data_IF_454704201231
#
_entry.id   IF_454704201231
#
_cell.length_a   1.000
_cell.length_b   1.000
_cell.length_c   1.000
_cell.angle_alpha   90.00
_cell.angle_beta   90.00
_cell.angle_gamma   90.00
#
_symmetry.space_group_name_H-M   'P 1'
#
loop_
_entity.id
_entity.type
_entity.pdbx_description
1 polymer ?
#
# COMPACT_ATOMS: atom_id res chain seq x y z
N UNK A 1 20.51 -5.90 -7.37
CA UNK A 1 19.65 -5.60 -8.18
C UNK A 1 18.60 -5.42 -7.06
N UNK A 2 17.27 -4.52 -6.87
CA UNK A 2 16.17 -4.15 -6.35
C UNK A 2 15.18 -5.28 -6.90
N UNK A 3 14.68 -6.20 -6.47
CA UNK A 3 13.91 -7.03 -6.75
C UNK A 3 12.41 -6.58 -5.93
N UNK A 4 11.09 -6.42 -6.71
CA UNK A 4 9.86 -5.79 -6.32
C UNK A 4 9.15 -6.89 -7.37
N UNK A 5 8.01 -7.69 -5.84
CA UNK A 5 6.81 -8.49 -6.68
C UNK A 5 5.55 -7.72 -6.44
N UNK A 6 5.34 -7.73 -7.94
CA UNK A 6 3.83 -6.73 -7.82
C UNK A 6 2.92 -7.53 -8.24
N UNK A 7 1.77 -7.24 -7.84
CA UNK A 7 0.37 -8.27 -8.28
C UNK A 7 -0.21 -6.74 -8.91
N UNK A 8 -0.94 -6.82 -10.02
CA UNK A 8 -1.45 -6.11 -10.26
C UNK A 8 -2.92 -6.52 -11.18
N UNK A 9 -4.03 -5.94 -10.53
CA UNK A 9 -5.73 -6.60 -10.69
C UNK A 9 -6.25 -5.06 -10.99
N UNK A 10 -6.51 -5.08 -12.67
CA UNK A 10 -7.66 -3.90 -12.93
C UNK A 10 -9.33 -4.16 -13.05
N UNK A 11 -9.78 -3.19 -13.27
CA UNK A 11 -11.30 -3.06 -13.90
C UNK A 11 -11.54 -2.16 -14.47
N UNK A 12 -11.90 -2.32 -15.66
CA UNK A 12 -12.37 -0.95 -16.76
C UNK A 12 -11.49 -1.21 -17.66
N UNK A 13 -11.36 -0.16 -18.67
CA UNK A 13 -10.05 -0.20 -19.78
C UNK A 13 -9.02 0.65 -19.48
N UNK A 14 -7.98 0.02 -20.10
CA UNK A 14 -6.81 0.76 -20.18
C UNK A 14 -6.84 2.12 -20.00
N UNK A 15 -7.82 3.03 -20.40
CA UNK A 15 -7.92 4.18 -20.98
C UNK A 15 -8.67 5.23 -19.38
N UNK A 16 -9.58 4.10 -19.16
CA UNK A 16 -10.42 4.98 -18.09
C UNK A 16 -10.49 3.54 -16.96
N UNK A 17 -9.65 2.82 -15.89
CA UNK A 17 -9.77 2.31 -15.21
C UNK A 17 -11.26 2.43 -14.67
N UNK A 18 -11.91 1.70 -14.14
CA UNK A 18 -12.74 1.42 -12.91
C UNK A 18 -11.99 1.81 -11.52
N UNK A 19 -10.93 0.65 -11.58
CA UNK A 19 -9.82 1.01 -10.64
C UNK A 19 -8.74 -0.36 -10.80
N UNK A 20 -7.74 0.59 -10.33
CA UNK A 20 -6.19 -0.46 -10.40
C UNK A 20 -6.16 -0.98 -9.05
N UNK A 21 -5.56 -2.21 -8.72
CA UNK A 21 -4.54 -2.50 -7.59
C UNK A 21 -3.24 -2.33 -7.42
N UNK A 22 -2.80 -2.02 -6.81
CA UNK A 22 -1.54 -2.77 -6.72
C UNK A 22 -0.49 -3.56 -5.55
N UNK A 23 -0.04 -4.17 -5.24
CA UNK A 23 0.24 -4.82 -4.06
C UNK A 23 1.60 -4.94 -4.33
N UNK A 24 2.65 -4.38 -4.06
CA UNK A 24 4.09 -4.10 -4.06
C UNK A 24 5.17 -4.85 -2.71
N UNK A 25 5.79 -5.93 -2.86
CA UNK A 25 6.01 -6.77 -2.11
C UNK A 25 7.89 -6.36 -2.48
N UNK A 26 8.79 -5.67 -1.67
CA UNK A 26 10.20 -5.57 -1.56
C UNK A 26 11.18 -7.13 -1.30
N UNK A 27 11.26 -7.85 -1.21
CA UNK A 27 11.49 -9.05 -0.53
C UNK A 27 13.53 -8.67 -0.40
N UNK A 28 13.47 -8.16 -0.93
CA UNK A 28 15.58 -7.59 -1.18
C UNK A 28 15.67 -6.44 -0.09
N UNK A 29 14.88 -5.90 0.40
CA UNK A 29 14.73 -4.22 0.82
C UNK A 29 14.20 -4.45 2.27
N UNK A 30 15.04 -4.77 3.31
CA UNK A 30 14.74 -4.30 4.83
C UNK A 30 14.46 -3.02 5.08
N UNK A 31 14.01 -3.02 6.21
CA UNK A 31 13.30 -1.67 6.60
C UNK A 31 13.08 -1.32 8.10
N UNK A 32 14.11 -0.86 8.65
CA UNK A 32 14.34 -0.21 9.88
C UNK A 32 13.10 0.70 10.46
N UNK A 33 12.82 1.16 12.14
CA UNK A 33 11.54 2.14 11.97
C UNK A 33 12.54 3.32 11.30
N UNK A 34 13.20 3.74 10.96
CA UNK A 34 13.41 5.12 10.47
C UNK A 34 13.27 5.03 8.81
N UNK A 35 13.51 3.47 8.30
CA UNK A 35 13.36 3.48 6.72
C UNK A 35 11.66 4.13 6.84
N UNK A 36 10.49 3.35 7.59
CA UNK A 36 9.10 4.22 7.47
C UNK A 36 8.99 5.48 7.48
N UNK A 37 9.83 6.23 8.66
CA UNK A 37 9.41 7.51 8.58
C UNK A 37 10.12 8.05 7.20
N UNK A 38 11.69 7.65 6.10
CA UNK A 38 11.69 8.15 5.11
C UNK A 38 10.25 7.97 3.91
N UNK A 39 9.70 6.53 4.12
CA UNK A 39 8.22 6.59 2.95
C UNK A 39 7.02 7.67 3.37
N UNK A 40 7.19 7.42 4.65
CA UNK A 40 5.96 8.83 5.46
C UNK A 40 6.25 10.58 4.86
N UNK A 41 7.45 10.51 4.19
CA UNK A 41 7.98 11.87 3.50
C UNK A 41 6.43 11.84 2.15
N UNK A 42 6.80 11.32 1.62
CA UNK A 42 5.55 11.29 0.08
C UNK A 42 4.21 11.28 0.66
N UNK A 43 3.78 11.13 1.88
CA UNK A 43 2.48 11.04 2.66
C UNK A 43 2.24 12.41 2.69
N UNK A 44 1.31 12.91 2.85
CA UNK A 44 0.23 14.14 3.31
C UNK A 44 -0.14 13.82 4.58
N UNK A 45 0.89 14.72 5.81
CA UNK A 45 0.81 14.32 6.94
C UNK A 45 -0.41 13.85 7.88
N UNK A 46 -1.53 15.20 7.30
CA UNK A 46 -2.36 14.82 8.37
C UNK A 46 -3.31 13.78 8.05
N UNK A 47 -2.87 12.42 6.73
CA UNK A 47 -3.57 11.68 6.88
C UNK A 47 -3.18 10.47 6.89
N UNK A 48 -1.52 10.66 7.68
CA UNK A 48 -0.61 9.23 8.37
C UNK A 48 -1.90 8.61 9.32
N UNK A 49 -2.40 7.40 9.57
CA UNK A 49 -2.63 6.67 10.34
C UNK A 49 -2.05 5.43 11.08
N UNK A 50 -2.16 4.76 12.19
CA UNK A 50 -1.52 3.46 12.50
C UNK A 50 -2.25 2.45 11.73
N UNK A 51 -1.62 1.54 11.14
CA UNK A 51 -2.76 0.45 10.37
C UNK A 51 -2.13 -0.87 10.57
N UNK A 52 -3.21 -1.84 10.97
CA UNK A 52 -3.05 -3.40 11.33
C UNK A 52 -3.09 -4.36 10.36
N UNK A 53 -2.33 -5.50 9.45
CA UNK A 53 -2.81 -6.03 8.49
C UNK A 53 -2.53 -7.31 9.41
N UNK A 54 -3.31 -8.34 9.24
CA UNK A 54 -3.49 -9.45 10.19
C UNK A 54 -2.32 -9.35 11.85
N UNK A 55 -1.24 -10.06 11.82
CA UNK A 55 -0.06 -9.59 13.13
C UNK A 55 0.51 -8.14 13.00
N UNK A 56 1.09 -7.65 11.57
CA UNK A 56 2.02 -7.10 11.24
C UNK A 56 1.80 -5.50 10.81
N UNK A 57 2.28 -4.39 12.01
CA UNK A 57 1.85 -3.18 12.19
C UNK A 57 2.42 -2.26 10.66
N UNK A 58 1.92 -1.02 10.66
CA UNK A 58 2.65 0.18 9.20
C UNK A 58 1.80 1.26 9.86
N UNK A 59 1.48 1.99 8.24
CA UNK A 59 0.67 3.23 8.23
C UNK A 59 -0.31 3.29 7.12
N UNK A 60 -1.71 3.69 7.24
CA UNK A 60 -2.12 4.10 5.99
C UNK A 60 -2.00 5.45 6.12
N UNK A 61 -2.32 5.60 4.31
CA UNK A 61 -2.28 7.59 4.60
C UNK A 61 -2.40 7.62 2.67
N UNK A 62 -2.78 8.82 2.65
CA UNK A 62 -2.42 9.82 1.05
C UNK A 62 -1.15 10.11 0.52
N UNK A 63 -0.58 9.23 -0.41
CA UNK A 63 0.34 9.48 -1.05
C UNK A 63 0.12 10.81 -1.91
N UNK A 64 0.56 11.82 -2.29
CA UNK A 64 0.44 12.71 -3.13
C UNK A 64 1.73 12.85 -4.12
N UNK A 65 1.48 13.53 -5.35
CA UNK A 65 1.82 13.84 -6.59
C UNK A 65 1.41 13.01 -7.92
N UNK A 66 2.31 12.76 -9.02
CA UNK A 66 1.76 11.97 -10.20
C UNK A 66 0.87 10.71 -9.84
N UNK A 67 1.32 10.10 -9.08
CA UNK A 67 0.78 8.38 -8.80
C UNK A 67 0.06 8.76 -7.45
N UNK A 68 -0.83 9.68 -7.16
CA UNK A 68 -1.46 10.31 -6.36
C UNK A 68 -2.44 8.76 -5.61
N UNK A 69 -2.59 8.14 -4.33
CA UNK A 69 -3.37 7.25 -4.12
C UNK A 69 -3.40 6.80 -2.44
N UNK A 70 -3.92 6.32 -2.13
CA UNK A 70 -4.32 6.23 -0.71
C UNK A 70 -3.62 4.69 -0.71
N UNK A 71 -2.38 4.45 0.09
CA UNK A 71 -1.99 3.25 0.22
C UNK A 71 -1.60 3.21 1.55
N UNK A 72 -2.05 1.34 1.95
CA UNK A 72 -1.68 1.01 3.52
C UNK A 72 -0.74 0.20 3.27
N UNK A 73 0.81 0.63 4.12
CA UNK A 73 1.91 -0.16 3.95
C UNK A 73 2.21 -0.28 5.52
N UNK A 74 2.53 -1.75 5.39
CA UNK A 74 3.11 -2.71 6.58
C UNK A 74 4.73 -3.40 6.56
N UNK A 75 4.87 -3.60 7.62
CA UNK A 75 6.43 -4.36 7.50
C UNK A 75 6.52 -5.97 7.83
N UNK A 76 6.02 -6.29 6.91
CA UNK A 76 6.31 -7.94 7.51
C UNK A 76 7.81 -8.66 7.65
N UNK A 77 7.69 -8.81 9.02
CA UNK A 77 9.26 -9.78 8.99
C UNK A 77 10.44 -8.66 8.63
N UNK A 78 10.06 -7.22 9.10
CA UNK A 78 11.20 -6.32 8.15
C UNK A 78 11.27 -6.04 7.00
N UNK A 79 10.50 -6.63 6.15
CA UNK A 79 10.49 -6.29 4.82
C UNK A 79 8.96 -5.68 4.43
N UNK A 80 8.75 -4.26 3.17
CA UNK A 80 7.54 -3.39 2.82
C UNK A 80 6.53 -4.61 1.96
N UNK A 81 5.49 -4.05 2.77
CA UNK A 81 4.19 -4.54 1.80
C UNK A 81 3.19 -3.24 1.74
N UNK A 82 3.26 -3.13 0.44
CA UNK A 82 1.80 -2.24 0.58
C UNK A 82 0.84 -2.54 -0.54
N UNK A 83 -0.50 -2.33 -0.14
CA UNK A 83 -1.61 -2.12 -0.97
C UNK A 83 -2.35 -0.91 -1.30
N UNK A 84 -2.57 -0.76 -2.16
CA UNK A 84 -3.36 0.62 -3.33
C UNK A 84 -4.18 0.43 -4.02
N UNK A 85 -5.05 1.10 -4.24
CA UNK A 85 -6.01 1.20 -5.38
C UNK A 85 -5.93 2.53 -6.09
N UNK A 86 -5.99 2.87 -6.94
CA UNK A 86 -5.98 4.01 -7.81
C UNK A 86 -6.70 4.07 -8.58
N UNK A 87 -7.35 5.32 -9.46
CA UNK A 87 -6.94 6.83 -8.29
C UNK A 87 -7.64 6.82 -7.03
N UNK A 88 -6.93 7.91 -6.43
CA UNK A 88 -7.51 8.14 -4.62
C UNK A 88 -8.57 8.86 -3.92
N UNK A 89 -10.24 8.01 -4.39
CA UNK A 89 -10.91 8.16 -4.68
C UNK A 89 -11.39 7.14 -2.95
N UNK A 90 -12.48 7.87 -2.27
CA UNK A 90 -13.22 7.65 -1.11
C UNK A 90 -13.28 5.72 -1.46
N UNK A 91 -13.64 6.02 -3.08
CA UNK A 91 -14.49 4.74 -3.33
C UNK A 91 -13.07 3.30 -3.03
N UNK A 92 -12.28 3.87 -3.65
CA UNK A 92 -11.23 3.26 -4.19
C UNK A 92 -10.65 2.38 -2.97
N UNK A 93 -10.13 3.92 -1.54
CA UNK A 93 -9.85 3.38 -0.76
C UNK A 93 -11.06 2.24 0.37
N UNK A 94 -12.38 2.78 0.18
CA UNK A 94 -13.09 1.01 0.51
C UNK A 94 -12.80 0.53 0.17
N UNK A 95 -12.30 0.25 -1.17
CA UNK A 95 -11.83 -1.32 -2.08
C UNK A 95 -10.80 -1.92 -1.62
N UNK A 96 -9.73 -1.01 -0.93
CA UNK A 96 -8.50 -0.95 -0.40
C UNK A 96 -8.77 -2.01 0.56
N UNK A 97 -9.61 -1.24 1.41
CA UNK A 97 -9.95 -1.50 2.90
C UNK A 97 -10.60 -3.13 3.03
N UNK A 98 -11.69 -3.52 1.95
CA UNK A 98 -12.16 -4.44 1.60
C UNK A 98 -11.21 -5.82 1.65
N UNK A 99 -10.16 -5.44 0.79
CA UNK A 99 -9.22 -6.41 0.29
C UNK A 99 -8.43 -6.46 1.56
N UNK A 100 -7.88 -5.44 2.10
CA UNK A 100 -6.93 -5.87 3.76
C UNK A 100 -7.67 -6.78 4.43
N UNK A 101 -9.40 -6.71 4.59
CA UNK A 101 -9.91 -7.28 5.52
C UNK A 101 -10.12 -8.83 5.46
N UNK A 102 -9.38 -9.64 3.93
CA UNK A 102 -9.32 -10.80 3.58
C UNK A 102 -8.16 -11.04 3.58
N UNK A 103 -7.07 -10.02 3.83
CA UNK A 103 -5.70 -10.93 4.11
C UNK A 103 -5.15 -11.61 5.04
N UNK A 104 -4.78 -12.93 4.67
CA UNK A 104 -4.17 -13.60 5.22
C UNK A 104 -2.91 -14.12 4.88
N UNK A 105 -1.99 -13.98 6.14
CA UNK A 105 -0.32 -13.83 6.04
C UNK A 105 -0.57 -15.75 7.00
N UNK A 106 -0.43 -16.82 5.60
CA UNK A 106 -0.27 -18.54 6.54
C UNK A 106 0.68 -18.01 7.56
N UNK A 107 0.91 -19.12 8.40
CA UNK A 107 1.62 -19.39 9.29
C UNK A 107 3.01 -20.28 8.35
#
# INVERSE_FOLDING_TARGET
SEIAVNFYIEDGSAENPTYQLYVVFQPNRTITDDGLELIKKEIEPDTIKEATVGDYKGFEGLVVGPKARYQTLIIKEGKPLSFSTWPPTEENKAITDQILSTVSFDK
#
